data_IF_115810948117
#
_entry.id   IF_115810948117
#
_cell.length_a   1.000
_cell.length_b   1.000
_cell.length_c   1.000
_cell.angle_alpha   90.00
_cell.angle_beta   90.00
_cell.angle_gamma   90.00
#
_symmetry.space_group_name_H-M   'P 1'
#
loop_
_entity.id
_entity.type
_entity.pdbx_description
1 polymer ?
#
# COMPACT_ATOMS: atom_id res chain seq x y z
N UNK A 1 31.92 60.67 -40.00
CA UNK A 1 32.09 60.22 -38.89
C UNK A 1 31.09 59.12 -38.24
N UNK A 2 31.13 58.46 -38.27
CA UNK A 2 29.51 57.19 -37.75
C UNK A 2 29.95 56.65 -36.53
N UNK A 3 29.85 57.23 -35.17
CA UNK A 3 30.11 56.24 -34.28
C UNK A 3 29.28 55.04 -34.16
N UNK A 4 30.24 53.93 -34.27
CA UNK A 4 29.38 52.44 -33.26
C UNK A 4 29.42 52.70 -32.30
N UNK A 5 27.97 52.28 -31.88
CA UNK A 5 27.64 51.64 -30.08
C UNK A 5 27.46 50.69 -30.40
N UNK A 6 28.87 49.56 -29.69
CA UNK A 6 28.73 48.15 -29.33
C UNK A 6 27.65 47.70 -28.18
N UNK A 7 26.55 46.93 -28.69
CA UNK A 7 25.74 46.91 -27.58
C UNK A 7 26.32 45.15 -26.56
N UNK A 8 27.37 44.77 -25.39
CA UNK A 8 27.85 44.06 -25.00
C UNK A 8 26.41 43.11 -24.36
N UNK A 9 25.94 42.25 -24.70
CA UNK A 9 25.37 41.13 -24.49
C UNK A 9 25.45 40.42 -23.17
N UNK A 10 25.37 40.71 -22.13
CA UNK A 10 25.71 39.92 -21.15
C UNK A 10 24.96 38.41 -21.34
N UNK A 11 25.39 37.37 -21.37
CA UNK A 11 24.82 36.46 -21.39
C UNK A 11 25.15 35.46 -19.87
N UNK A 12 23.76 35.34 -19.01
CA UNK A 12 23.79 35.40 -17.66
C UNK A 12 23.64 33.40 -17.99
N UNK A 13 24.86 33.18 -17.47
CA UNK A 13 24.62 31.82 -16.99
C UNK A 13 24.05 31.43 -16.02
N UNK A 14 22.54 30.71 -15.84
CA UNK A 14 21.75 30.20 -14.83
C UNK A 14 22.47 29.23 -14.73
N UNK A 15 22.54 29.05 -13.38
CA UNK A 15 23.05 27.49 -13.32
C UNK A 15 22.21 27.00 -12.47
N UNK A 16 22.20 25.82 -13.20
CA UNK A 16 20.82 25.38 -12.70
C UNK A 16 21.27 24.14 -11.83
N UNK A 17 20.98 24.42 -10.87
CA UNK A 17 21.74 23.71 -9.70
C UNK A 17 20.70 22.11 -9.60
N UNK A 18 21.08 20.92 -9.54
CA UNK A 18 20.52 19.96 -9.30
C UNK A 18 19.32 20.13 -8.02
N UNK A 19 18.13 20.44 -8.06
CA UNK A 19 17.55 19.73 -6.94
C UNK A 19 17.63 18.31 -6.19
N UNK A 20 18.51 18.49 -5.52
CA UNK A 20 18.71 16.94 -4.46
C UNK A 20 17.28 16.35 -4.25
N UNK A 21 16.89 15.98 -5.05
CA UNK A 21 15.90 15.23 -4.13
C UNK A 21 15.80 14.66 -2.55
N UNK A 22 15.42 15.00 -2.26
CA UNK A 22 15.73 14.83 -0.08
C UNK A 22 15.13 13.55 -0.25
N UNK A 23 16.17 12.16 0.27
CA UNK A 23 15.80 11.14 0.61
C UNK A 23 14.98 10.92 1.18
N UNK A 24 14.12 9.69 1.21
CA UNK A 24 13.20 9.50 2.20
C UNK A 24 13.72 9.40 3.69
N UNK A 25 13.18 9.71 4.88
CA UNK A 25 13.68 9.80 6.20
C UNK A 25 13.04 10.15 7.27
N UNK A 26 12.83 9.61 8.42
CA UNK A 26 11.91 9.67 9.61
C UNK A 26 12.67 11.05 10.16
N UNK A 27 11.40 11.90 10.51
CA UNK A 27 11.50 13.48 11.10
C UNK A 27 10.86 13.49 12.29
N UNK A 28 10.91 14.35 13.22
CA UNK A 28 10.24 14.61 14.39
C UNK A 28 10.10 16.02 14.35
N UNK A 29 8.93 16.23 14.78
CA UNK A 29 8.68 18.11 14.82
C UNK A 29 7.41 18.00 16.05
N UNK A 30 7.79 18.72 16.96
CA UNK A 30 7.45 19.07 18.43
C UNK A 30 6.95 17.34 18.97
N UNK A 31 7.98 16.60 19.00
CA UNK A 31 8.01 15.47 20.14
C UNK A 31 7.36 14.30 19.36
N UNK A 32 6.79 14.40 17.75
CA UNK A 32 6.13 13.47 17.17
C UNK A 32 6.89 13.30 15.53
N UNK A 33 6.52 12.07 15.61
CA UNK A 33 7.30 11.46 14.58
C UNK A 33 6.27 11.52 13.12
N UNK A 34 7.20 11.61 11.77
CA UNK A 34 6.31 11.51 10.77
C UNK A 34 7.90 10.89 9.47
N UNK A 35 7.31 10.68 8.51
CA UNK A 35 8.13 10.26 7.37
C UNK A 35 8.27 10.78 6.58
N UNK A 36 9.10 11.84 6.09
CA UNK A 36 9.28 12.35 4.71
C UNK A 36 9.64 11.83 3.65
N UNK A 37 8.85 11.20 2.65
CA UNK A 37 9.14 10.45 1.36
C UNK A 37 9.59 11.92 0.13
N UNK A 38 9.87 10.84 -0.88
CA UNK A 38 10.58 11.47 -1.74
C UNK A 38 10.15 13.05 -2.31
N UNK A 39 10.77 14.03 -2.80
CA UNK A 39 9.64 14.89 -3.21
C UNK A 39 8.88 15.95 -1.78
N UNK A 40 8.77 15.53 -0.90
CA UNK A 40 8.49 16.40 0.16
C UNK A 40 7.25 15.71 0.63
N UNK A 41 6.56 14.66 -0.27
CA UNK A 41 5.30 14.05 0.36
C UNK A 41 5.73 13.26 2.03
N UNK A 42 3.98 12.63 2.30
CA UNK A 42 4.36 12.53 3.35
C UNK A 42 2.85 11.58 3.87
N UNK A 43 2.91 10.30 4.48
CA UNK A 43 1.65 9.32 4.94
C UNK A 43 0.69 10.10 5.39
N UNK A 44 -0.28 9.93 5.34
CA UNK A 44 -1.46 10.42 5.86
C UNK A 44 -2.70 9.13 6.22
N UNK A 45 -3.46 9.33 7.12
CA UNK A 45 -4.76 8.84 7.62
C UNK A 45 -4.41 6.88 7.10
N UNK A 46 -3.46 6.50 7.46
CA UNK A 46 -3.59 4.83 7.25
C UNK A 46 -2.22 4.45 7.39
N UNK A 47 -1.91 2.79 7.02
CA UNK A 47 -0.53 2.18 7.25
C UNK A 47 0.07 2.64 6.39
N UNK A 48 1.58 2.29 6.46
CA UNK A 48 2.94 2.09 5.44
C UNK A 48 3.77 1.24 6.07
N UNK A 49 4.25 0.70 4.70
CA UNK A 49 5.09 0.02 4.96
C UNK A 49 6.67 0.43 4.87
N UNK A 50 7.75 0.59 6.24
CA UNK A 50 8.87 1.37 5.88
C UNK A 50 10.06 0.40 6.19
N UNK A 51 11.36 0.75 5.68
CA UNK A 51 12.15 0.18 6.06
C UNK A 51 13.10 1.28 6.32
N UNK A 52 13.48 2.30 7.67
CA UNK A 52 13.58 3.22 7.79
C UNK A 52 14.79 3.31 8.07
N UNK A 53 15.74 2.27 8.68
CA UNK A 53 17.49 1.73 8.95
C UNK A 53 17.71 1.02 7.64
N UNK A 54 17.01 0.66 6.50
CA UNK A 54 17.68 0.23 5.22
C UNK A 54 17.80 -0.87 5.36
N UNK A 55 17.37 -2.32 6.55
CA UNK A 55 18.45 -3.31 6.90
C UNK A 55 17.45 -4.58 5.92
N UNK A 56 16.28 -4.09 5.03
CA UNK A 56 15.93 -4.61 4.10
C UNK A 56 14.31 -5.42 4.98
N UNK A 57 14.41 -4.83 6.00
CA UNK A 57 13.19 -5.24 6.53
C UNK A 57 12.06 -4.16 7.13
N UNK A 58 10.89 -4.22 6.29
CA UNK A 58 10.23 -2.67 6.77
C UNK A 58 8.85 -3.54 8.32
N UNK A 59 8.82 -2.24 9.18
CA UNK A 59 7.91 -1.56 10.13
C UNK A 59 6.53 -1.42 9.11
N UNK A 60 5.58 -1.49 10.10
CA UNK A 60 4.26 -0.88 9.50
C UNK A 60 3.96 0.10 10.60
N UNK A 61 3.51 1.50 10.14
CA UNK A 61 3.11 2.23 11.28
C UNK A 61 2.08 3.14 10.14
N UNK A 62 1.32 3.27 11.38
CA UNK A 62 0.05 4.07 11.14
C UNK A 62 0.02 5.85 11.09
N UNK A 63 -0.47 6.41 9.99
CA UNK A 63 -0.32 7.86 10.17
C UNK A 63 -1.47 8.23 10.36
N UNK A 64 -1.70 9.40 11.21
CA UNK A 64 -3.02 9.99 11.11
C UNK A 64 -2.97 11.12 10.08
N UNK A 65 -4.36 12.02 10.40
CA UNK A 65 -4.58 12.66 8.96
C UNK A 65 -3.61 14.10 8.89
N UNK A 66 -2.91 14.54 10.48
CA UNK A 66 -1.72 15.87 10.09
C UNK A 66 -0.77 14.66 9.87
N UNK A 67 -0.30 13.36 9.29
CA UNK A 67 0.76 12.45 8.69
C UNK A 67 1.79 12.66 10.12
N UNK A 68 1.53 12.39 11.09
CA UNK A 68 2.46 12.01 12.10
C UNK A 68 1.82 10.08 12.38
N UNK A 69 3.25 9.34 13.17
CA UNK A 69 2.60 8.10 13.48
C UNK A 69 1.89 8.06 14.98
N UNK A 70 1.04 7.32 15.40
CA UNK A 70 0.37 6.81 15.93
C UNK A 70 1.42 5.84 17.03
N UNK A 71 1.26 6.01 18.59
CA UNK A 71 1.91 5.58 19.37
C UNK A 71 1.86 4.79 20.42
N UNK A 72 1.98 3.80 21.07
CA UNK A 72 1.23 2.95 22.31
C UNK A 72 -0.34 3.56 22.70
N UNK A 73 -0.92 3.07 21.39
CA UNK A 73 -2.12 2.95 21.23
C UNK A 73 -2.98 2.51 20.54
N UNK A 74 -4.20 2.12 20.20
CA UNK A 74 -5.02 1.65 19.42
C UNK A 74 -5.21 2.45 18.58
N UNK A 75 -4.88 2.11 16.82
CA UNK A 75 -5.35 2.55 15.74
C UNK A 75 -6.85 2.94 15.69
N UNK A 76 -7.27 3.95 14.75
CA UNK A 76 -9.25 3.76 14.37
C UNK A 76 -9.26 2.71 13.72
N UNK A 77 -8.78 1.31 13.04
CA UNK A 77 -9.12 0.21 12.76
C UNK A 77 -8.66 -0.94 13.58
N UNK A 78 -8.36 -0.33 15.25
CA UNK A 78 -8.23 -1.12 16.25
C UNK A 78 -7.35 -2.21 16.71
N UNK A 79 -6.22 -1.91 15.59
CA UNK A 79 -4.54 -2.30 15.87
C UNK A 79 -3.68 -1.87 16.38
N UNK A 80 -3.03 -2.46 17.25
CA UNK A 80 -1.73 -1.97 18.05
C UNK A 80 -0.69 -1.50 17.47
N UNK A 81 -0.72 -0.12 18.13
CA UNK A 81 1.13 0.11 18.00
C UNK A 81 1.52 0.71 19.19
N UNK A 82 3.01 -0.13 19.30
CA UNK A 82 3.82 -0.32 20.30
C UNK A 82 4.24 0.92 20.15
N UNK A 83 5.29 1.86 21.47
CA UNK A 83 6.04 2.90 21.40
C UNK A 83 7.14 3.39 20.73
N UNK A 84 7.44 2.47 19.58
CA UNK A 84 7.87 3.25 18.44
C UNK A 84 7.41 3.79 17.42
N UNK A 85 5.69 3.30 17.78
CA UNK A 85 4.97 2.98 16.42
C UNK A 85 4.50 1.85 15.40
N UNK A 86 5.25 1.10 15.70
CA UNK A 86 5.09 -0.35 15.15
C UNK A 86 4.02 -1.09 15.05
N UNK A 87 3.44 -1.42 13.87
CA UNK A 87 2.28 -2.47 14.83
C UNK A 87 2.88 -3.60 15.27
N UNK A 88 2.23 -4.13 16.51
CA UNK A 88 1.88 -4.90 16.68
C UNK A 88 1.48 -6.27 17.21
N UNK A 89 1.43 -7.83 17.50
CA UNK A 89 0.19 -8.82 17.75
C UNK A 89 -0.34 -8.38 19.25
N UNK A 90 -0.94 -8.82 19.57
CA UNK A 90 -1.76 -8.72 20.75
C UNK A 90 -0.70 -9.22 22.24
N UNK A 91 0.85 -10.24 21.64
CA UNK A 91 2.04 -10.58 22.26
C UNK A 91 2.82 -9.40 22.26
N UNK A 92 2.50 -8.53 21.48
CA UNK A 92 3.61 -7.15 21.13
C UNK A 92 5.07 -7.48 20.22
N UNK A 93 4.61 -8.41 19.38
CA UNK A 93 5.50 -9.05 18.59
C UNK A 93 5.36 -7.93 17.55
N UNK A 94 6.19 -7.10 16.73
CA UNK A 94 6.78 -6.03 15.66
C UNK A 94 6.17 -7.05 14.62
N UNK A 95 4.93 -6.95 13.57
CA UNK A 95 5.29 -7.37 12.17
C UNK A 95 6.14 -6.46 11.50
N UNK A 96 6.45 -7.48 10.31
CA UNK A 96 7.98 -6.92 9.65
C UNK A 96 7.68 -7.89 8.15
N UNK A 97 7.86 -6.87 7.14
CA UNK A 97 8.10 -7.54 5.68
C UNK A 97 9.37 -7.58 5.31
N UNK A 98 9.86 -8.62 4.70
CA UNK A 98 11.24 -8.28 3.86
C UNK A 98 11.00 -7.34 2.40
N UNK A 99 11.93 -6.47 2.61
CA UNK A 99 12.21 -5.24 1.41
C UNK A 99 12.90 -6.02 0.30
N UNK A 100 12.43 -6.30 -0.92
CA UNK A 100 13.71 -6.64 -1.76
C UNK A 100 13.76 -5.67 -2.23
N UNK A 101 15.50 -4.96 -1.85
CA UNK A 101 15.77 -3.69 -2.61
C UNK A 101 15.86 -4.06 -4.10
N UNK A 102 15.30 -3.76 -5.12
CA UNK A 102 15.73 -4.05 -6.40
C UNK A 102 16.19 -2.83 -6.76
N UNK A 103 17.08 -2.39 -7.16
CA UNK A 103 18.40 -1.27 -7.69
C UNK A 103 17.93 -0.80 -9.07
N UNK A 104 16.55 0.04 -8.95
CA UNK A 104 16.50 1.04 -10.35
C UNK A 104 14.82 1.61 -9.95
N UNK A 105 14.70 3.12 -10.17
CA UNK A 105 13.97 3.87 -10.00
C UNK A 105 12.62 3.36 -9.74
N UNK A 106 12.37 2.47 -8.58
CA UNK A 106 11.15 1.88 -8.03
C UNK A 106 10.52 2.04 -7.19
N UNK A 107 11.23 3.34 -6.51
CA UNK A 107 10.89 4.36 -5.42
C UNK A 107 9.40 4.47 -5.41
N UNK A 108 9.25 5.11 -6.81
CA UNK A 108 8.28 6.15 -6.83
C UNK A 108 6.67 5.36 -7.27
N UNK A 109 6.81 3.59 -7.96
CA UNK A 109 5.72 2.63 -8.51
C UNK A 109 5.63 2.01 -6.74
N UNK A 110 6.47 1.64 -6.07
CA UNK A 110 6.53 1.17 -4.32
C UNK A 110 5.17 2.08 -3.84
N UNK A 111 5.60 3.18 -3.38
CA UNK A 111 4.14 4.91 -3.41
C UNK A 111 3.38 4.51 -3.59
N UNK A 112 3.45 4.14 -4.78
CA UNK A 112 1.98 4.37 -5.84
C UNK A 112 1.42 2.98 -5.13
N UNK A 113 1.61 1.85 -5.52
CA UNK A 113 1.02 0.73 -5.04
C UNK A 113 0.20 0.55 -3.39
N UNK A 114 1.76 1.29 -2.65
CA UNK A 114 0.94 1.62 -1.33
C UNK A 114 -0.68 2.37 -1.03
N UNK A 115 -0.18 3.38 -1.66
CA UNK A 115 -1.42 4.46 -1.81
C UNK A 115 -2.67 4.02 -2.43
N UNK A 116 -2.31 3.02 -3.30
CA UNK A 116 -3.52 2.56 -4.14
C UNK A 116 -4.13 1.50 -3.51
N UNK A 117 -3.63 0.36 -2.34
CA UNK A 117 -4.21 -0.86 -1.29
C UNK A 117 -4.91 -0.16 -0.43
N UNK A 118 -4.36 1.15 0.35
CA UNK A 118 -5.02 1.71 1.57
C UNK A 118 -6.07 2.47 0.81
N UNK A 119 -6.23 3.29 -0.43
CA UNK A 119 -7.36 3.76 -0.87
C UNK A 119 -8.32 2.73 -1.19
N UNK A 120 -7.86 1.50 -1.82
CA UNK A 120 -9.41 0.08 -2.22
C UNK A 120 -9.93 -0.05 -0.49
N UNK A 121 -8.92 -0.43 0.73
CA UNK A 121 -8.99 -0.52 2.15
C UNK A 121 -10.53 0.54 2.69
N UNK A 122 -10.07 1.80 2.34
CA UNK A 122 -10.62 2.68 2.57
C UNK A 122 -11.93 2.38 2.14
N UNK A 123 -12.09 2.71 0.56
CA UNK A 123 -13.15 2.35 -0.42
C UNK A 123 -14.03 1.32 0.13
N UNK A 124 -13.53 -0.03 0.35
CA UNK A 124 -14.20 -1.27 0.40
C UNK A 124 -14.81 -0.53 1.85
N UNK A 125 -14.01 -0.18 3.20
CA UNK A 125 -14.69 -0.17 3.94
C UNK A 125 -15.57 0.95 3.81
N UNK A 126 -16.10 2.08 3.56
CA UNK A 126 -16.78 2.60 2.76
C UNK A 126 -18.16 1.96 2.49
N UNK A 127 -18.06 1.25 1.44
CA UNK A 127 -18.79 0.11 1.03
C UNK A 127 -19.54 -0.26 2.50
N UNK A 128 -18.82 -0.80 2.81
CA UNK A 128 -19.02 -2.12 4.31
C UNK A 128 -20.15 -0.94 5.71
N UNK A 129 -19.34 0.05 5.50
CA UNK A 129 -20.02 0.88 6.70
C UNK A 129 -21.21 1.23 6.49
N UNK A 130 -21.84 1.51 4.82
CA UNK A 130 -22.70 2.37 4.26
C UNK A 130 -23.90 1.07 4.59
N UNK A 131 -23.47 -0.18 4.82
CA UNK A 131 -24.38 -1.29 4.90
C UNK A 131 -24.61 -2.01 6.55
N UNK A 132 -24.25 -1.29 6.94
CA UNK A 132 -23.87 -1.36 8.64
C UNK A 132 -22.83 -2.75 8.94
N UNK A 133 -21.95 -3.41 7.91
CA UNK A 133 -21.19 -4.08 8.35
C UNK A 133 -19.86 -3.75 8.99
N UNK A 134 -19.11 -4.48 9.60
CA UNK A 134 -17.81 -3.94 10.09
C UNK A 134 -16.78 -3.93 9.24
N UNK A 135 -16.03 -3.01 9.54
CA UNK A 135 -14.86 -2.47 8.56
C UNK A 135 -13.84 -3.42 8.44
N UNK A 136 -13.09 -4.18 7.88
CA UNK A 136 -11.90 -4.89 7.74
C UNK A 136 -10.87 -4.40 8.31
N UNK A 137 -9.63 -4.85 8.34
CA UNK A 137 -8.87 -4.27 8.68
C UNK A 137 -7.40 -5.20 8.02
N UNK A 138 -6.11 -5.05 7.32
CA UNK A 138 -5.72 -5.75 6.91
C UNK A 138 -4.73 -6.70 7.93
N UNK A 139 -4.17 -7.18 6.98
CA UNK A 139 -3.32 -9.27 7.63
C UNK A 139 -2.29 -8.82 6.56
N UNK A 140 -0.97 -8.48 7.46
CA UNK A 140 0.07 -8.71 6.48
C UNK A 140 0.51 -10.16 6.08
N UNK A 141 -0.20 -11.08 6.04
CA UNK A 141 -0.02 -12.46 5.96
C UNK A 141 -0.58 -12.55 4.54
N UNK A 142 -2.36 -11.97 4.53
CA UNK A 142 -3.22 -11.92 3.71
C UNK A 142 -2.67 -10.70 2.43
N UNK A 143 -1.98 -9.93 2.72
CA UNK A 143 -1.21 -9.04 2.15
C UNK A 143 -0.21 -9.41 0.91
N UNK A 144 0.66 -10.66 1.83
CA UNK A 144 2.29 -11.17 1.35
C UNK A 144 1.10 -12.19 0.07
N UNK A 145 -0.12 -12.71 0.64
CA UNK A 145 -0.61 -13.71 -0.53
C UNK A 145 -1.34 -12.47 -1.97
N UNK A 146 -1.72 -11.48 -1.37
CA UNK A 146 -2.41 -10.42 -2.54
C UNK A 146 -1.41 -10.08 -3.37
N UNK A 147 -0.15 -9.75 -2.96
CA UNK A 147 1.07 -9.55 -3.26
C UNK A 147 1.48 -10.42 -4.62
N UNK A 148 1.44 -11.82 -4.13
CA UNK A 148 1.93 -12.73 -5.40
C UNK A 148 0.99 -12.82 -6.04
N UNK A 149 -0.70 -13.06 -5.52
CA UNK A 149 -1.28 -13.47 -6.55
C UNK A 149 -1.83 -12.17 -7.55
N UNK A 150 -1.14 -10.77 -7.53
CA UNK A 150 -1.13 -9.69 -8.13
C UNK A 150 -0.15 -9.86 -9.29
N UNK A 151 0.88 -11.02 -9.04
CA UNK A 151 2.07 -11.17 -9.89
C UNK A 151 1.39 -12.52 -10.77
N UNK A 152 0.90 -13.94 -10.28
CA UNK A 152 0.24 -14.67 -10.68
C UNK A 152 -1.07 -14.28 -12.01
N UNK A 153 -1.77 -13.57 -11.37
CA UNK A 153 -2.62 -13.44 -12.60
C UNK A 153 -2.37 -12.74 -13.41
N UNK A 154 -1.10 -11.83 -13.26
CA UNK A 154 -0.34 -11.26 -14.91
C UNK A 154 -0.34 -12.73 -15.85
N UNK A 155 0.05 -13.85 -15.06
CA UNK A 155 0.66 -14.84 -16.08
C UNK A 155 -0.24 -15.94 -16.74
N UNK A 156 -1.53 -15.52 -15.47
CA UNK A 156 -3.31 -16.64 -15.70
C UNK A 156 -4.01 -15.84 -14.87
N UNK A 157 -4.98 -15.10 -15.71
CA UNK A 157 -6.19 -14.20 -15.34
C UNK A 157 -7.21 -15.24 -14.72
N UNK A 158 -7.02 -16.12 -13.75
CA UNK A 158 -7.79 -16.95 -13.24
C UNK A 158 -7.60 -16.63 -11.55
N UNK A 159 -8.60 -17.76 -10.91
CA UNK A 159 -8.43 -18.19 -9.57
C UNK A 159 -7.91 -19.35 -9.36
N UNK A 160 -7.49 -19.83 -10.02
CA UNK A 160 -6.14 -20.87 -10.27
C UNK A 160 -5.08 -20.53 -10.41
N UNK A 161 -4.05 -20.70 -9.91
CA UNK A 161 -2.68 -20.13 -9.64
C UNK A 161 -2.08 -20.98 -11.31
N UNK A 162 -1.03 -20.48 -11.59
CA UNK A 162 -0.36 -20.75 -12.81
C UNK A 162 0.33 -22.26 -12.40
N UNK A 163 0.73 -22.67 -11.38
CA UNK A 163 0.87 -23.78 -11.04
C UNK A 163 -0.41 -24.67 -11.04
N UNK A 164 -1.34 -24.61 -11.29
CA UNK A 164 -2.95 -25.60 -11.29
C UNK A 164 -3.30 -25.67 -10.06
N UNK A 165 -2.79 -24.79 -8.65
CA UNK A 165 -3.71 -24.91 -7.81
C UNK A 165 -4.68 -24.23 -7.61
N UNK A 166 -5.61 -23.79 -6.64
CA UNK A 166 -6.65 -22.96 -5.93
C UNK A 166 -5.95 -21.74 -5.68
N UNK A 167 -6.44 -20.57 -5.60
CA UNK A 167 -5.81 -19.46 -5.50
C UNK A 167 -5.47 -19.55 -3.19
N UNK A 168 -6.20 -20.55 -2.75
CA UNK A 168 -6.27 -20.70 -1.58
C UNK A 168 -5.48 -21.87 -0.83
N UNK A 169 -4.54 -22.38 -2.10
CA UNK A 169 -3.31 -23.28 -1.51
C UNK A 169 -2.57 -22.31 -1.14
N UNK A 170 -2.00 -20.71 -1.57
CA UNK A 170 -1.25 -20.33 -1.25
C UNK A 170 -1.26 -19.54 0.29
N UNK A 171 -2.83 -19.49 0.73
CA UNK A 171 -2.99 -19.25 1.73
C UNK A 171 -2.17 -20.34 3.06
N UNK A 172 -2.42 -22.02 2.60
CA UNK A 172 -2.27 -22.95 3.29
C UNK A 172 -0.17 -22.93 3.19
N UNK A 173 0.74 -22.16 1.91
CA UNK A 173 1.57 -21.99 1.78
C UNK A 173 2.33 -20.78 2.82
N UNK A 174 1.43 -19.99 3.16
CA UNK A 174 2.14 -18.47 3.83
C UNK A 174 1.73 -18.86 5.56
N UNK A 175 0.99 -20.10 5.62
CA UNK A 175 0.87 -20.36 7.09
C UNK A 175 -0.29 -19.46 7.69
N UNK A 176 -1.38 -19.28 6.86
CA UNK A 176 -2.41 -18.48 7.13
C UNK A 176 -3.37 -19.59 7.66
N UNK A 177 -3.67 -19.27 9.12
CA UNK A 177 -4.42 -20.09 10.01
C UNK A 177 -5.52 -19.55 10.65
N UNK A 178 -6.67 -19.78 11.34
CA UNK A 178 -7.46 -19.52 12.38
C UNK A 178 -8.67 -18.59 11.53
N UNK A 179 -8.47 -18.98 9.89
CA UNK A 179 -9.99 -18.58 9.04
C UNK A 179 -10.80 -19.42 8.87
N UNK A 180 -12.32 -19.62 9.04
CA UNK A 180 -13.19 -20.74 8.75
C UNK A 180 -13.87 -20.09 6.87
N UNK A 181 -13.68 -18.74 6.99
CA UNK A 181 -13.75 -18.15 5.60
C UNK A 181 -12.58 -17.68 4.67
N UNK A 182 -12.54 -17.68 3.26
CA UNK A 182 -11.63 -16.93 2.52
C UNK A 182 -12.49 -16.96 0.98
N UNK A 183 -11.93 -15.53 0.61
CA UNK A 183 -12.24 -15.20 -0.97
C UNK A 183 -11.34 -14.78 -1.61
N UNK A 184 -11.16 -14.45 -2.78
CA UNK A 184 -10.32 -13.58 -3.64
C UNK A 184 -11.09 -12.98 -4.83
N UNK A 185 -11.40 -11.60 -4.81
CA UNK A 185 -11.53 -10.91 -6.32
C UNK A 185 -10.15 -10.42 -6.84
N UNK A 186 -10.39 -10.78 -8.14
CA UNK A 186 -9.30 -10.48 -9.12
C UNK A 186 -9.82 -8.96 -9.99
N UNK A 187 -8.71 -8.59 -10.55
CA UNK A 187 -9.40 -7.54 -11.93
C UNK A 187 -8.04 -7.04 -12.41
N UNK A 188 -8.00 -6.54 -13.39
CA UNK A 188 -7.20 -6.22 -14.60
C UNK A 188 -7.72 -4.37 -15.78
N UNK A 189 -6.44 -3.77 -15.20
CA UNK A 189 -6.66 -2.47 -16.32
C UNK A 189 -7.49 -1.64 -15.71
N UNK A 190 -8.18 -1.36 -14.63
CA UNK A 190 -8.84 -0.42 -13.59
C UNK A 190 -7.77 0.23 -13.72
N UNK A 191 -7.43 1.58 -13.50
CA UNK A 191 -6.91 3.08 -13.99
C UNK A 191 -6.20 3.44 -12.42
N UNK A 192 -6.91 2.81 -11.21
CA UNK A 192 -6.92 3.73 -9.93
C UNK A 192 -7.43 2.37 -9.00
N UNK A 193 -7.36 2.81 -7.57
CA UNK A 193 -8.68 2.61 -6.55
C UNK A 193 -9.80 2.63 -6.94
N UNK A 194 -10.64 3.59 -7.08
CA UNK A 194 -11.94 4.04 -6.88
C UNK A 194 -12.54 3.31 -7.83
N UNK A 195 -11.71 3.00 -9.68
CA UNK A 195 -12.16 2.35 -10.78
C UNK A 195 -12.36 0.78 -10.10
N UNK A 196 -11.31 0.37 -9.71
CA UNK A 196 -11.22 -0.83 -9.32
C UNK A 196 -12.61 -0.98 -8.62
N UNK A 197 -12.40 -0.83 -7.28
CA UNK A 197 -13.66 -0.91 -5.92
C UNK A 197 -14.75 -0.82 -7.02
N UNK A 198 -15.10 0.47 -7.71
CA UNK A 198 -16.52 0.45 -8.50
C UNK A 198 -16.83 -0.55 -9.58
N UNK A 199 -16.18 -1.10 -10.08
CA UNK A 199 -16.27 -2.61 -10.94
C UNK A 199 -16.60 -3.45 -10.39
N UNK A 200 -15.61 -4.06 -9.06
CA UNK A 200 -16.03 -4.89 -8.01
C UNK A 200 -16.90 -4.70 -7.39
N UNK A 201 -17.58 -3.85 -7.12
CA UNK A 201 -19.00 -3.58 -6.76
C UNK A 201 -20.44 -3.41 -7.35
N UNK A 202 -20.16 -3.41 -8.44
CA UNK A 202 -21.08 -3.58 -9.90
C UNK A 202 -21.14 -4.60 -10.24
N UNK A 203 -20.34 -6.10 -9.87
CA UNK A 203 -19.90 -7.20 -10.14
C UNK A 203 -20.36 -8.18 -9.18
N UNK A 204 -21.80 -9.06 -8.99
CA UNK A 204 -22.26 -9.47 -7.95
C UNK A 204 -21.22 -10.68 -7.29
N UNK A 205 -20.02 -11.82 -7.67
CA UNK A 205 -19.74 -12.06 -7.13
C UNK A 205 -18.92 -11.43 -6.14
N UNK A 206 -18.05 -10.32 -7.12
CA UNK A 206 -17.22 -9.50 -6.09
C UNK A 206 -17.47 -8.75 -5.15
N UNK A 207 -19.11 -8.41 -5.37
CA UNK A 207 -19.32 -7.35 -3.85
C UNK A 207 -20.08 -8.10 -3.21
N UNK A 208 -20.45 -9.57 -3.61
CA UNK A 208 -20.74 -10.85 -2.31
C UNK A 208 -19.34 -10.86 -1.63
N UNK A 209 -18.43 -11.09 -2.04
CA UNK A 209 -16.80 -11.05 -1.28
C UNK A 209 -16.51 -9.63 -0.78
N UNK A 210 -16.42 -8.41 -1.22
CA UNK A 210 -16.73 -7.16 -0.14
C UNK A 210 -17.59 -6.73 0.85
N UNK A 211 -19.04 -7.62 0.74
CA UNK A 211 -20.13 -7.25 1.87
C UNK A 211 -20.53 -8.11 2.37
N UNK A 212 -19.54 -9.81 2.16
CA UNK A 212 -19.38 -10.96 3.09
C UNK A 212 -19.59 -10.14 4.42
N UNK A 213 -20.57 -10.28 5.61
CA UNK A 213 -20.32 -10.23 6.84
C UNK A 213 -19.55 -11.25 7.88
N UNK A 214 -18.77 -12.19 7.41
CA UNK A 214 -18.24 -12.48 8.21
C UNK A 214 -16.56 -12.44 7.99
N UNK A 215 -16.33 -11.98 6.66
CA UNK A 215 -14.86 -11.13 6.90
C UNK A 215 -14.89 -10.57 8.18
N UNK A 216 -13.02 -10.39 7.85
CA UNK A 216 -12.46 -9.19 9.27
C UNK A 216 -11.46 -9.23 8.62
N UNK A 217 -10.97 -9.62 7.90
CA UNK A 217 -9.44 -9.17 7.22
C UNK A 217 -9.47 -9.21 5.66
N UNK A 218 -8.22 -8.49 5.26
CA UNK A 218 -8.32 -8.08 3.72
C UNK A 218 -6.68 -8.24 3.54
N UNK A 219 -6.29 -8.66 2.84
CA UNK A 219 -4.84 -8.16 2.23
C UNK A 219 -5.15 -7.51 0.47
N UNK A 220 -4.72 -6.62 0.26
CA UNK A 220 -4.90 -6.15 -0.70
C UNK A 220 -3.17 -5.76 -1.78
N UNK A 221 -3.39 -6.50 -3.36
CA UNK A 221 -1.99 -6.68 -4.10
C UNK A 221 -2.48 -5.71 -5.20
N UNK A 222 -1.67 -4.80 -5.77
CA UNK A 222 -1.55 -4.37 -6.54
C UNK A 222 -0.30 -4.49 -7.97
N UNK A 223 -0.28 -5.19 -8.95
CA UNK A 223 0.75 -5.00 -9.78
C UNK A 223 1.06 -4.87 -11.03
N UNK A 224 1.89 -3.97 -11.23
CA UNK A 224 1.63 -2.92 -13.24
C UNK A 224 2.89 -3.87 -14.03
N UNK A 225 2.35 -3.97 -15.17
CA UNK A 225 2.97 -4.70 -16.28
C UNK A 225 2.80 -3.95 -16.93
N UNK A 226 3.51 -2.91 -17.95
CA UNK A 226 3.47 -2.02 -19.68
C UNK A 226 2.37 -1.43 -18.54
N UNK A 227 2.54 -0.64 -17.59
CA UNK A 227 1.45 0.56 -17.05
C UNK A 227 -0.36 0.05 -16.93
N UNK A 228 -0.34 -1.66 -16.90
CA UNK A 228 -1.75 -2.15 -16.82
C UNK A 228 -1.49 -2.89 -15.30
N UNK A 229 -2.56 -2.42 -14.70
CA UNK A 229 -2.66 -2.66 -13.59
C UNK A 229 -3.13 -4.07 -13.14
N UNK A 230 -3.18 -4.62 -12.44
CA UNK A 230 -3.53 -6.03 -11.78
C UNK A 230 -3.72 -6.20 -10.25
N UNK A 231 -4.77 -6.03 -9.94
CA UNK A 231 -5.54 -6.43 -8.55
C UNK A 231 -6.13 -7.32 -8.14
N UNK A 232 -5.88 -7.25 -6.97
CA UNK A 232 -6.46 -8.55 -6.02
C UNK A 232 -7.09 -7.99 -4.39
N UNK A 233 -7.78 -8.88 -4.29
CA UNK A 233 -8.02 -8.59 -2.55
C UNK A 233 -8.12 -10.04 -2.57
N UNK A 234 -7.60 -10.69 -1.01
CA UNK A 234 -7.81 -11.48 -0.21
C UNK A 234 -8.44 -11.47 0.90
N UNK A 235 -9.72 -12.28 0.99
CA UNK A 235 -10.27 -11.97 2.38
C UNK A 235 -9.71 -13.11 3.37
N UNK A 236 -10.04 -13.11 4.54
CA UNK A 236 -10.10 -13.72 5.92
C UNK A 236 -11.30 -13.07 6.69
N UNK A 237 -11.79 -13.98 7.59
CA UNK A 237 -13.12 -14.33 7.83
C UNK A 237 -13.00 -15.49 9.44
N UNK A 238 -13.85 -15.36 10.46
CA UNK A 238 -14.23 -16.57 11.43
C UNK A 238 -15.58 -16.70 11.46
#
# INVERSE_FOLDING_TARGET
MKKIVGVLAALGLALAMPLTAAAAEWKQTNGRWWYSMDGGRYPVNGWMWIDGDRNGIAECYYFDQAGYILQNTLTPDHCRVNGNGAWVDYNGRVYTRKVTVSNSTASGSAFQTEAERQEVLRLVNEERTKRGLEPLTTDPVLESVADQRAQEIVQLFSHNRPNGQSYDSLYKERGVTGYGYWGENIAMGQSNARAVVTAWMNSEGHRDNILKPEYRKIGVGVYYLNDTPYWVQNFGGY
#
